data_IF_565441616904
#
_entry.id   IF_565441616904
#
_cell.length_a   1.000
_cell.length_b   1.000
_cell.length_c   1.000
_cell.angle_alpha   90.00
_cell.angle_beta   90.00
_cell.angle_gamma   90.00
#
_symmetry.space_group_name_H-M   'P 1'
#
loop_
_entity.id
_entity.type
_entity.pdbx_description
1 polymer ?
#
# COMPACT_ATOMS: atom_id res chain seq x y z
N UNK A 1 -3.92 -1.07 20.14
CA UNK A 1 -4.09 -1.16 18.72
C UNK A 1 -3.43 -2.47 18.66
N UNK A 2 -4.03 -3.06 17.41
CA UNK A 2 -3.77 -4.31 16.60
C UNK A 2 -3.67 -4.23 15.27
N UNK A 3 -2.69 -4.87 14.66
CA UNK A 3 -1.67 -4.75 13.11
C UNK A 3 -1.44 -6.07 12.92
N UNK A 4 -1.73 -6.26 11.28
CA UNK A 4 -1.27 -7.45 10.58
C UNK A 4 -0.03 -7.08 10.10
N UNK A 5 1.49 -6.98 10.58
CA UNK A 5 2.41 -7.25 10.33
C UNK A 5 2.98 -8.31 9.09
N UNK A 6 3.20 -7.22 7.94
CA UNK A 6 4.01 -8.54 6.61
C UNK A 6 5.44 -8.02 6.70
N UNK A 7 6.28 -9.10 6.86
CA UNK A 7 7.53 -8.82 6.28
C UNK A 7 8.06 -9.48 4.94
N UNK A 8 6.79 -9.46 3.76
CA UNK A 8 7.20 -9.64 2.27
C UNK A 8 6.09 -8.55 1.89
N UNK A 9 6.04 -9.24 0.51
CA UNK A 9 5.13 -8.19 -0.83
C UNK A 9 3.90 -8.03 -0.47
N UNK A 10 3.13 -8.67 0.75
CA UNK A 10 1.91 -8.79 1.24
C UNK A 10 0.77 -9.49 -0.06
N UNK A 11 1.58 -10.26 -1.06
CA UNK A 11 0.82 -11.27 -2.31
C UNK A 11 -0.23 -11.91 -1.52
N UNK A 12 -1.33 -12.10 -2.05
CA UNK A 12 -2.65 -13.06 -2.14
C UNK A 12 -1.75 -14.53 -1.38
N UNK A 13 -2.53 -14.80 -0.08
CA UNK A 13 -1.84 -15.98 -0.01
C UNK A 13 -0.66 -16.26 1.36
N UNK A 14 0.31 -15.06 1.10
CA UNK A 14 1.38 -15.03 1.92
C UNK A 14 1.41 -15.03 3.09
N UNK A 15 2.03 -15.22 3.97
CA UNK A 15 1.89 -15.43 5.83
C UNK A 15 2.29 -14.09 6.16
N UNK A 16 1.08 -13.54 7.35
CA UNK A 16 1.41 -12.33 8.07
C UNK A 16 1.42 -13.09 9.51
N UNK A 17 1.60 -12.21 10.47
CA UNK A 17 1.73 -12.12 11.86
C UNK A 17 0.82 -11.21 12.27
N UNK A 18 -0.16 -11.62 13.18
CA UNK A 18 -1.83 -10.96 13.66
C UNK A 18 -1.09 -10.48 15.14
N UNK A 19 -0.91 -9.55 15.36
CA UNK A 19 -0.23 -8.37 16.13
C UNK A 19 -1.52 -7.59 17.23
N UNK A 20 -1.74 -8.39 18.55
CA UNK A 20 -2.72 -8.34 19.18
C UNK A 20 -2.51 -7.38 20.58
N UNK A 21 -1.38 -7.00 20.14
CA UNK A 21 -0.77 -5.96 21.34
C UNK A 21 0.05 -4.73 21.02
N UNK A 22 -0.20 -3.31 21.25
CA UNK A 22 0.71 -2.59 20.54
C UNK A 22 2.11 -2.80 20.40
N UNK A 23 2.76 -2.44 19.61
CA UNK A 23 4.02 -1.96 18.92
C UNK A 23 4.92 -3.19 20.10
N UNK A 24 5.36 -4.41 19.17
CA UNK A 24 6.26 -5.20 20.10
C UNK A 24 7.10 -5.89 18.65
N UNK A 25 8.56 -6.39 19.65
CA UNK A 25 9.73 -6.60 18.69
C UNK A 25 9.09 -8.10 17.79
N UNK A 26 8.55 -8.36 17.99
CA UNK A 26 7.85 -10.03 16.75
C UNK A 26 7.15 -9.30 15.72
N UNK A 27 6.53 -7.95 16.16
CA UNK A 27 5.67 -7.25 14.74
C UNK A 27 6.77 -6.10 14.62
N UNK A 28 6.03 -4.91 13.91
CA UNK A 28 6.99 -3.68 13.17
C UNK A 28 7.99 -3.34 13.87
N UNK A 29 7.97 -2.99 15.14
CA UNK A 29 8.94 -2.50 15.94
C UNK A 29 10.18 -3.00 15.86
N UNK A 30 10.37 -4.40 15.58
CA UNK A 30 11.55 -5.46 15.69
C UNK A 30 12.31 -5.14 14.04
N UNK A 31 11.45 -4.09 12.98
CA UNK A 31 12.01 -3.96 12.16
C UNK A 31 12.78 -3.01 12.05
N UNK A 32 13.55 -2.62 12.71
CA UNK A 32 14.88 -1.22 12.74
C UNK A 32 15.13 -0.97 11.22
N UNK A 33 15.50 -1.73 10.01
CA UNK A 33 16.25 -1.39 8.93
C UNK A 33 15.01 -1.22 7.86
N UNK A 34 13.65 -1.60 8.32
CA UNK A 34 12.68 -1.11 6.68
C UNK A 34 11.83 -0.12 6.93
N UNK A 35 12.55 0.49 7.06
CA UNK A 35 12.07 2.14 7.37
C UNK A 35 11.79 2.84 6.14
N UNK A 36 11.90 1.82 5.45
CA UNK A 36 11.81 2.29 3.52
C UNK A 36 10.80 3.44 3.25
N UNK A 37 10.44 4.39 2.64
CA UNK A 37 9.55 5.25 1.94
C UNK A 37 8.84 4.49 0.96
N UNK A 38 9.74 3.43 0.11
CA UNK A 38 9.06 2.75 -0.63
C UNK A 38 7.90 1.31 -0.15
N UNK A 39 8.96 0.55 0.95
CA UNK A 39 7.77 -0.22 1.32
C UNK A 39 6.20 0.27 1.94
N UNK A 40 6.39 1.67 2.53
CA UNK A 40 4.95 2.34 2.84
C UNK A 40 4.25 2.59 1.93
N UNK A 41 4.55 2.58 0.42
CA UNK A 41 3.50 2.33 -0.56
C UNK A 41 3.56 1.18 -1.40
N UNK A 42 3.90 0.44 -1.26
CA UNK A 42 3.42 -1.12 -1.49
C UNK A 42 2.17 -2.16 -0.55
N UNK A 43 1.37 -1.83 -0.93
CA UNK A 43 0.30 -2.90 -0.57
C UNK A 43 -0.43 -4.07 -1.49
N UNK A 44 -0.26 -5.43 -0.92
CA UNK A 44 -0.38 -5.91 -1.78
C UNK A 44 -0.17 -6.64 -3.14
N UNK A 45 1.40 -6.08 -2.96
CA UNK A 45 2.01 -6.32 -4.63
C UNK A 45 2.06 -5.34 -5.46
N UNK A 46 1.44 -3.88 -4.83
CA UNK A 46 1.34 -2.98 -5.23
C UNK A 46 1.54 -1.90 -5.10
N UNK A 47 2.15 -1.24 -5.80
CA UNK A 47 2.87 0.10 -6.16
C UNK A 47 0.62 1.45 -5.58
N UNK A 48 0.78 1.47 -4.45
CA UNK A 48 -0.06 2.53 -4.53
C UNK A 48 -0.75 3.75 -4.95
N UNK A 49 0.43 4.09 -5.03
CA UNK A 49 0.67 5.54 -5.65
C UNK A 49 0.51 5.72 -7.39
N UNK A 50 1.39 4.76 -7.99
CA UNK A 50 1.03 4.65 -9.22
C UNK A 50 -0.70 3.83 -9.49
N UNK A 51 -1.64 3.32 -8.59
CA UNK A 51 -2.47 2.56 -8.99
C UNK A 51 -3.69 3.39 -8.90
N UNK A 52 -3.34 4.59 -7.54
CA UNK A 52 -3.63 5.70 -7.15
C UNK A 52 -4.37 6.67 -9.01
N UNK A 53 -2.47 7.09 -9.22
CA UNK A 53 -2.51 8.02 -10.34
C UNK A 53 -3.12 7.58 -11.53
N UNK A 54 -2.82 6.04 -11.70
CA UNK A 54 -3.78 5.41 -12.92
C UNK A 54 -5.14 5.22 -12.78
N UNK A 55 -6.04 5.19 -11.63
CA UNK A 55 -7.32 5.19 -11.36
C UNK A 55 -7.58 6.89 -11.19
N UNK A 56 -6.82 7.58 -11.77
CA UNK A 56 -7.56 9.13 -11.66
C UNK A 56 -7.91 9.09 -12.83
N UNK A 57 -9.23 9.05 -13.11
CA UNK A 57 -9.96 9.41 -14.37
C UNK A 57 -10.14 10.92 -14.42
N UNK A 58 -9.11 11.66 -15.04
CA UNK A 58 -9.42 13.46 -15.35
C UNK A 58 -10.88 13.37 -16.00
N UNK A 59 -11.54 13.49 -14.82
CA UNK A 59 -13.43 14.18 -15.46
C UNK A 59 -13.29 15.41 -16.67
N UNK A 60 -11.98 16.17 -16.10
CA UNK A 60 -11.18 17.40 -16.95
C UNK A 60 -10.40 16.64 -18.69
N UNK A 61 -10.05 15.30 -18.87
CA UNK A 61 -9.70 14.89 -19.88
C UNK A 61 -10.52 14.21 -21.16
N UNK A 62 -11.75 14.20 -20.51
CA UNK A 62 -13.00 13.65 -20.47
C UNK A 62 -14.06 14.64 -21.59
N UNK A 63 -13.58 15.75 -20.98
CA UNK A 63 -14.17 17.14 -21.24
C UNK A 63 -14.17 17.18 -22.41
N UNK A 64 -12.74 17.44 -22.91
CA UNK A 64 -12.21 17.96 -24.14
C UNK A 64 -12.58 16.98 -25.32
N UNK A 65 -12.60 15.56 -25.26
CA UNK A 65 -13.11 14.86 -26.24
C UNK A 65 -15.26 14.89 -26.53
N UNK A 66 -15.57 15.67 -25.40
CA UNK A 66 -17.11 15.80 -25.77
C UNK A 66 -17.61 17.12 -26.32
N UNK A 67 -16.48 18.20 -26.09
CA UNK A 67 -16.58 19.44 -26.60
C UNK A 67 -16.10 19.94 -28.28
N UNK A 68 -16.12 19.03 -28.94
CA UNK A 68 -15.65 18.65 -30.46
C UNK A 68 -17.04 18.55 -31.33
N UNK A 69 -18.31 19.05 -31.28
CA UNK A 69 -18.95 19.09 -32.09
C UNK A 69 -19.46 20.57 -32.43
#
# INVERSE_FOLDING_TARGET
>A
MSELFYNNDMSIGQKFVDCEADESNDCSDGNLINLSISDHFDYFNKDIMSYGQNGCIDTFAKVKNAAKV
#
